data_IF_986332672040
#
_entry.id   IF_986332672040
#
_cell.length_a   1.000
_cell.length_b   1.000
_cell.length_c   1.000
_cell.angle_alpha   90.00
_cell.angle_beta   90.00
_cell.angle_gamma   90.00
#
_symmetry.space_group_name_H-M   'P 1'
#
loop_
_entity.id
_entity.type
_entity.pdbx_description
1 polymer ?
#
# COMPACT_ATOMS: atom_id res chain seq x y z
N UNK A 1 -36.79 6.62 -12.88
CA UNK A 1 -36.94 8.21 -12.49
C UNK A 1 -36.50 8.68 -11.11
N UNK A 2 -37.05 8.10 -10.30
CA UNK A 2 -37.40 9.17 -8.90
C UNK A 2 -36.30 8.84 -7.57
N UNK A 3 -35.37 7.85 -8.43
CA UNK A 3 -34.34 7.10 -7.86
C UNK A 3 -33.49 8.56 -7.97
N UNK A 4 -33.40 9.45 -9.04
CA UNK A 4 -32.53 9.80 -10.04
C UNK A 4 -32.51 11.72 -9.42
N UNK A 5 -34.18 11.37 -9.15
CA UNK A 5 -34.68 12.80 -8.36
C UNK A 5 -34.04 13.48 -6.70
N UNK A 6 -34.50 11.96 -6.54
CA UNK A 6 -34.08 12.52 -4.97
C UNK A 6 -32.46 12.01 -4.96
N UNK A 7 -31.87 11.62 -5.41
CA UNK A 7 -29.79 12.23 -5.44
C UNK A 7 -29.89 13.46 -6.22
N UNK A 8 -30.75 14.21 -6.79
CA UNK A 8 -30.59 15.10 -7.53
C UNK A 8 -30.33 16.50 -6.23
N UNK A 9 -32.09 16.00 -5.38
CA UNK A 9 -32.03 16.82 -4.75
C UNK A 9 -31.54 16.73 -3.01
N UNK A 10 -30.65 15.70 -2.69
CA UNK A 10 -30.11 15.57 -1.78
C UNK A 10 -28.58 16.42 -2.03
N UNK A 11 -28.08 16.28 -3.14
CA UNK A 11 -27.26 16.96 -3.86
C UNK A 11 -27.47 18.24 -3.57
N UNK A 12 -28.75 19.03 -3.32
CA UNK A 12 -29.05 20.22 -3.80
C UNK A 12 -29.08 20.38 -2.64
N UNK A 13 -29.34 19.62 -1.45
CA UNK A 13 -28.93 20.21 0.14
C UNK A 13 -27.57 20.29 0.63
N UNK A 14 -27.02 18.99 0.22
CA UNK A 14 -25.92 19.52 0.51
C UNK A 14 -24.82 21.01 -0.10
N UNK A 15 -25.74 21.23 -1.57
CA UNK A 15 -24.83 22.30 -1.67
C UNK A 15 -25.21 23.48 -1.45
N UNK A 16 -26.44 23.65 -0.73
CA UNK A 16 -26.96 25.00 0.50
C UNK A 16 -26.13 24.45 1.56
N UNK A 17 -26.00 23.77 2.60
CA UNK A 17 -25.19 23.40 3.61
C UNK A 17 -23.97 24.29 2.95
N UNK A 18 -22.48 23.94 1.79
CA UNK A 18 -21.68 23.75 2.22
C UNK A 18 -21.51 25.45 1.35
N UNK A 19 -21.69 25.64 0.68
CA UNK A 19 -22.25 27.11 0.27
C UNK A 19 -22.93 28.22 0.91
N UNK A 20 -24.24 28.07 1.51
CA UNK A 20 -24.99 29.29 2.10
C UNK A 20 -24.81 28.96 3.58
N UNK A 21 -24.27 28.07 4.10
CA UNK A 21 -24.00 28.03 5.70
C UNK A 21 -25.70 27.68 6.20
N UNK A 22 -26.32 27.16 5.70
CA UNK A 22 -27.78 27.11 5.88
C UNK A 22 -27.95 25.51 6.54
N UNK A 23 -28.54 25.71 7.87
CA UNK A 23 -28.31 24.56 8.25
C UNK A 23 -29.53 24.00 8.94
N UNK A 24 -30.70 24.99 9.01
CA UNK A 24 -31.63 24.99 9.69
C UNK A 24 -32.62 23.78 9.52
N UNK A 25 -32.83 23.03 8.56
CA UNK A 25 -33.98 21.94 7.88
C UNK A 25 -32.66 21.31 7.48
N UNK A 26 -31.67 21.38 7.25
CA UNK A 26 -30.99 20.29 6.43
C UNK A 26 -30.95 18.63 7.07
N UNK A 27 -30.94 18.84 8.25
CA UNK A 27 -31.08 17.25 8.98
C UNK A 27 -32.69 17.03 8.71
N UNK A 28 -33.48 17.68 8.49
CA UNK A 28 -34.86 16.97 8.03
C UNK A 28 -34.95 16.37 6.40
N UNK A 29 -34.82 17.63 5.56
CA UNK A 29 -34.41 17.61 4.61
C UNK A 29 -33.43 15.90 3.96
N UNK A 30 -32.43 16.27 4.74
CA UNK A 30 -31.44 14.96 4.46
C UNK A 30 -32.29 13.50 5.03
N UNK A 31 -32.68 13.14 5.88
CA UNK A 31 -33.78 12.65 6.32
C UNK A 31 -34.57 11.67 4.96
N UNK A 32 -35.44 12.87 5.11
CA UNK A 32 -36.34 12.85 3.83
C UNK A 32 -36.01 12.18 2.53
N UNK A 33 -34.70 12.67 1.72
CA UNK A 33 -34.00 12.30 0.96
C UNK A 33 -33.41 10.99 0.79
N UNK A 34 -32.94 11.10 2.15
CA UNK A 34 -31.89 9.56 2.36
C UNK A 34 -33.60 8.13 2.68
N UNK A 35 -33.89 8.67 3.27
CA UNK A 35 -35.66 7.85 3.05
C UNK A 35 -36.45 7.22 2.02
N UNK A 36 -36.53 8.13 0.95
CA UNK A 36 -36.98 7.96 -0.32
C UNK A 36 -35.82 7.29 -0.98
N UNK A 37 -34.84 7.78 -1.18
CA UNK A 37 -33.73 6.68 -1.92
C UNK A 37 -33.69 5.46 -1.47
N UNK A 38 -33.70 5.22 -0.30
CA UNK A 38 -33.64 3.92 0.69
C UNK A 38 -35.23 2.93 0.33
N UNK A 39 -35.98 4.20 -0.28
CA UNK A 39 -37.45 3.07 -0.25
C UNK A 39 -37.55 2.87 -1.94
N UNK A 40 -36.95 3.40 -2.92
CA UNK A 40 -36.93 3.57 -4.18
C UNK A 40 -35.50 2.12 -4.54
N UNK A 41 -34.42 2.15 -3.73
CA UNK A 41 -33.54 1.31 -4.05
C UNK A 41 -34.27 -0.13 -3.07
N UNK A 42 -35.03 -0.09 -2.32
CA UNK A 42 -35.98 -1.16 -1.80
C UNK A 42 -37.05 -1.80 -2.79
N UNK A 43 -37.42 -0.53 -3.42
CA UNK A 43 -38.47 -1.33 -4.63
C UNK A 43 -38.07 -1.84 -5.35
N UNK A 44 -37.23 -1.27 -5.66
CA UNK A 44 -35.93 -2.09 -7.39
C UNK A 44 -35.73 -4.09 -6.73
N UNK A 45 -34.96 -3.86 -5.34
CA UNK A 45 -34.57 -4.82 -4.96
C UNK A 45 -35.84 -5.84 -5.02
N UNK A 46 -36.78 -5.65 -4.08
CA UNK A 46 -37.97 -6.20 -4.19
C UNK A 46 -39.11 -6.83 -5.72
N UNK A 47 -38.89 -5.86 -6.91
CA UNK A 47 -39.00 -6.05 -8.62
C UNK A 47 -38.15 -7.34 -8.92
N UNK A 48 -37.00 -7.32 -8.22
CA UNK A 48 -36.17 -8.31 -9.14
C UNK A 48 -35.92 -9.42 -8.38
N UNK A 49 -36.35 -9.33 -6.93
CA UNK A 49 -36.49 -10.58 -5.98
C UNK A 49 -34.93 -10.57 -5.84
N UNK A 50 -34.16 -9.77 -5.47
CA UNK A 50 -32.63 -9.36 -4.66
C UNK A 50 -33.39 -9.49 -3.26
N UNK A 51 -32.90 -10.15 -2.23
CA UNK A 51 -33.05 -9.59 -0.75
C UNK A 51 -32.22 -8.59 -0.34
N UNK A 52 -32.71 -7.89 0.36
CA UNK A 52 -31.80 -6.91 0.85
C UNK A 52 -30.78 -7.02 1.70
N UNK A 53 -31.01 -8.47 2.64
CA UNK A 53 -30.23 -8.62 3.20
C UNK A 53 -29.12 -9.04 2.63
N UNK A 54 -28.83 -10.30 1.45
CA UNK A 54 -27.80 -10.07 0.27
C UNK A 54 -27.02 -8.78 -0.22
N UNK A 55 -27.51 -8.05 -0.44
CA UNK A 55 -27.02 -6.23 -0.44
C UNK A 55 -26.44 -5.64 0.44
N UNK A 56 -27.20 -5.91 1.52
CA UNK A 56 -26.50 -5.26 2.97
C UNK A 56 -25.25 -6.03 3.16
N UNK A 57 -24.99 -7.36 3.33
CA UNK A 57 -23.72 -8.34 3.37
C UNK A 57 -22.76 -8.38 2.54
N UNK A 58 -23.01 -7.98 1.26
CA UNK A 58 -22.08 -7.66 -0.23
C UNK A 58 -21.51 -6.37 -0.09
N UNK A 59 -21.99 -5.67 0.63
CA UNK A 59 -21.46 -3.59 0.71
C UNK A 59 -20.84 -3.83 2.11
N UNK A 60 -21.32 -4.67 3.52
CA UNK A 60 -20.45 -4.83 4.39
C UNK A 60 -19.16 -5.41 3.94
N UNK A 61 -19.55 -6.53 3.07
CA UNK A 61 -17.73 -7.03 2.78
C UNK A 61 -17.23 -6.42 2.06
N UNK A 62 -17.39 -5.66 1.59
CA UNK A 62 -16.90 -4.26 0.43
C UNK A 62 -16.08 -2.85 1.40
N UNK A 63 -16.78 -2.49 2.50
CA UNK A 63 -16.54 -1.69 3.33
C UNK A 63 -15.69 -2.54 4.70
N UNK A 64 -16.17 -3.57 4.53
CA UNK A 64 -14.46 -4.28 5.60
C UNK A 64 -13.49 -4.37 5.07
N UNK A 65 -12.99 -5.03 3.28
CA UNK A 65 -12.11 -4.94 2.55
C UNK A 65 -11.52 -3.64 2.50
N UNK A 66 -12.01 -2.66 2.17
CA UNK A 66 -11.76 -1.08 2.22
C UNK A 66 -11.25 -0.33 2.92
N UNK A 67 -11.59 -0.45 4.39
CA UNK A 67 -11.86 -0.20 5.88
C UNK A 67 -11.47 -0.64 6.88
N UNK A 68 -11.28 -1.55 6.88
CA UNK A 68 -10.55 -2.40 8.16
C UNK A 68 -9.18 -2.33 8.19
N UNK A 69 -8.30 -1.86 9.48
CA UNK A 69 -6.84 -2.38 9.63
C UNK A 69 -6.40 -3.00 9.40
N UNK A 70 -6.82 -4.05 9.71
CA UNK A 70 -5.74 -5.96 9.00
C UNK A 70 -5.08 -6.11 10.28
N UNK A 71 -4.69 -7.15 10.75
CA UNK A 71 -3.48 -7.48 11.31
C UNK A 71 -2.09 -7.33 11.13
N UNK A 72 -1.14 -8.06 11.74
CA UNK A 72 0.20 -8.15 11.71
C UNK A 72 0.07 -9.09 10.56
N UNK A 73 0.51 -9.43 9.60
CA UNK A 73 0.80 -10.60 9.22
C UNK A 73 1.63 -10.96 8.93
N UNK A 74 1.83 -12.83 9.14
CA UNK A 74 2.84 -13.62 9.40
C UNK A 74 2.94 -14.61 8.83
N UNK A 75 3.05 -14.22 7.18
CA UNK A 75 2.81 -15.83 6.02
C UNK A 75 3.96 -16.44 6.50
N UNK A 76 4.82 -16.71 7.15
CA UNK A 76 6.41 -17.60 7.05
C UNK A 76 6.37 -17.74 8.62
N UNK A 77 4.93 -17.59 9.83
CA UNK A 77 5.45 -18.32 10.89
C UNK A 77 5.77 -19.82 11.07
N UNK A 78 5.34 -20.44 10.20
CA UNK A 78 5.35 -21.79 10.33
C UNK A 78 6.81 -22.63 9.31
N UNK A 79 7.84 -21.34 9.13
CA UNK A 79 8.63 -21.87 8.74
C UNK A 79 9.73 -22.24 9.65
N UNK A 80 11.32 -22.31 9.00
CA UNK A 80 12.19 -22.52 9.85
C UNK A 80 12.83 -20.81 9.53
N UNK A 81 13.96 -21.06 10.65
CA UNK A 81 14.25 -19.37 11.07
C UNK A 81 15.09 -18.90 9.69
N UNK A 82 15.94 -19.72 8.55
CA UNK A 82 16.32 -19.45 7.34
C UNK A 82 15.76 -18.76 6.48
N UNK A 83 14.17 -19.19 6.84
CA UNK A 83 13.32 -19.08 5.67
C UNK A 83 12.46 -18.08 6.01
N UNK A 84 12.57 -17.62 7.28
CA UNK A 84 11.29 -16.37 7.35
C UNK A 84 12.17 -15.20 7.33
N UNK A 85 11.45 -13.71 6.83
CA UNK A 85 11.98 -12.89 6.79
C UNK A 85 12.16 -11.84 8.28
N UNK A 86 13.37 -11.29 8.83
CA UNK A 86 13.76 -11.00 9.84
C UNK A 86 13.07 -10.03 10.11
N UNK A 87 12.77 -10.27 11.71
CA UNK A 87 11.42 -9.35 12.17
C UNK A 87 11.42 -7.76 12.01
N UNK A 88 13.39 -7.42 12.21
CA UNK A 88 14.04 -6.07 12.52
C UNK A 88 15.29 -6.60 11.59
N UNK A 89 15.42 -5.13 10.74
CA UNK A 89 16.40 -5.17 10.09
C UNK A 89 16.71 -3.56 9.34
N UNK A 90 17.94 -3.33 8.67
CA UNK A 90 18.08 -1.89 8.34
C UNK A 90 18.66 -2.33 6.62
N UNK A 91 18.16 -1.40 6.25
CA UNK A 91 18.78 -1.23 4.42
C UNK A 91 19.71 0.05 4.59
N UNK A 92 21.02 0.27 4.15
CA UNK A 92 21.77 1.50 3.65
C UNK A 92 21.93 1.64 2.26
N UNK A 93 21.19 2.53 1.70
CA UNK A 93 21.31 3.24 0.30
C UNK A 93 22.27 4.31 0.19
N UNK A 94 23.55 3.59 -1.05
CA UNK A 94 24.98 4.54 -0.63
C UNK A 94 25.06 4.73 -2.60
N UNK A 95 25.46 5.90 -2.96
CA UNK A 95 25.71 6.59 -4.40
C UNK A 95 27.00 6.37 -4.24
N UNK A 96 27.70 5.67 -5.34
CA UNK A 96 29.40 5.62 -5.32
C UNK A 96 29.93 6.59 -6.33
N UNK A 97 30.66 7.74 -5.35
CA UNK A 97 31.38 8.33 -6.34
C UNK A 97 31.79 8.75 -7.65
N UNK A 98 31.16 9.14 -8.75
CA UNK A 98 31.95 8.56 -10.01
C UNK A 98 30.86 8.02 -11.15
N UNK A 99 30.12 6.79 -10.30
CA UNK A 99 29.61 5.84 -11.15
C UNK A 99 27.76 6.24 -11.17
N UNK A 100 27.12 6.41 -11.99
CA UNK A 100 25.53 6.46 -11.66
C UNK A 100 24.71 5.13 -11.04
N UNK A 101 25.79 4.36 -10.11
CA UNK A 101 25.24 3.15 -9.86
C UNK A 101 24.92 3.00 -7.79
N UNK A 102 23.34 3.13 -7.69
CA UNK A 102 23.19 2.76 -6.29
C UNK A 102 24.16 1.77 -5.79
N UNK A 103 24.47 1.74 -4.66
CA UNK A 103 24.90 0.49 -3.44
C UNK A 103 23.83 0.08 -2.79
N UNK A 104 23.17 -0.74 -2.66
CA UNK A 104 22.39 -1.36 -1.99
C UNK A 104 23.14 -2.27 -0.80
N UNK A 105 23.31 -1.62 0.58
CA UNK A 105 23.24 -2.52 1.62
C UNK A 105 22.81 -3.06 2.70
N UNK A 106 22.23 -4.13 3.03
CA UNK A 106 21.53 -4.57 4.06
C UNK A 106 22.28 -5.13 5.26
N UNK A 107 21.73 -4.66 6.25
CA UNK A 107 22.52 -5.09 7.34
C UNK A 107 21.19 -6.12 8.33
N UNK A 108 21.25 -6.87 8.80
CA UNK A 108 20.66 -7.80 9.74
C UNK A 108 21.51 -7.87 10.60
N UNK A 109 21.22 -7.77 12.10
CA UNK A 109 21.97 -7.93 13.51
C UNK A 109 22.90 -7.10 13.41
N UNK A 110 23.53 -6.29 12.78
CA UNK A 110 24.37 -5.84 12.60
C UNK A 110 25.46 -5.93 11.52
N UNK A 111 24.95 -7.41 10.70
CA UNK A 111 25.51 -8.16 9.92
C UNK A 111 25.51 -7.45 8.88
N UNK A 112 26.40 -7.28 7.57
CA UNK A 112 25.89 -7.10 6.25
C UNK A 112 26.05 -7.75 4.96
N UNK A 113 24.72 -8.10 4.71
CA UNK A 113 24.26 -9.17 3.94
C UNK A 113 24.09 -9.02 2.65
N UNK A 114 24.37 -9.49 1.63
CA UNK A 114 23.81 -9.07 0.38
C UNK A 114 24.48 -8.51 -0.76
N UNK A 115 24.02 -8.57 -2.15
CA UNK A 115 24.59 -8.65 -3.41
C UNK A 115 24.63 -6.94 -3.58
N UNK A 116 25.59 -6.44 -3.89
CA UNK A 116 25.55 -4.99 -5.09
C UNK A 116 24.44 -4.75 -6.24
N UNK A 117 23.13 -4.35 -5.76
CA UNK A 117 21.93 -3.92 -7.27
C UNK A 117 22.82 -2.68 -7.62
N UNK A 118 22.50 -3.37 -9.42
CA UNK A 118 22.99 -2.03 -10.43
C UNK A 118 21.17 -1.36 -10.87
N UNK A 119 21.34 -0.09 -11.12
CA UNK A 119 19.67 0.18 -11.85
C UNK A 119 19.97 0.49 -13.40
N UNK A 120 19.14 -0.22 -14.02
CA UNK A 120 18.71 -0.23 -14.98
C UNK A 120 17.96 0.99 -15.97
N UNK A 121 17.80 2.20 -15.24
CA UNK A 121 16.85 3.40 -15.47
C UNK A 121 17.65 4.29 -16.85
N UNK A 122 16.97 4.49 -18.01
CA UNK A 122 17.43 5.63 -19.18
C UNK A 122 17.69 6.85 -19.29
N UNK A 123 16.47 7.70 -17.60
CA UNK A 123 16.43 8.95 -17.46
C UNK A 123 16.97 8.79 -16.01
N UNK A 124 17.26 10.29 -15.28
CA UNK A 124 17.03 9.96 -13.79
C UNK A 124 15.97 10.56 -13.41
N UNK A 125 15.22 9.72 -13.09
CA UNK A 125 13.77 10.05 -12.56
C UNK A 125 13.76 10.01 -10.94
N UNK A 126 14.96 9.06 -10.59
CA UNK A 126 15.34 8.57 -9.22
C UNK A 126 14.94 7.24 -9.13
N UNK A 127 14.24 6.55 -9.72
CA UNK A 127 13.87 5.13 -10.11
C UNK A 127 15.35 4.24 -9.27
N UNK A 128 15.73 4.39 -9.50
CA UNK A 128 17.41 4.15 -8.50
C UNK A 128 16.88 3.55 -7.26
N UNK A 129 15.95 4.69 -6.25
CA UNK A 129 16.11 4.10 -5.12
C UNK A 129 14.46 2.97 -4.77
N UNK A 130 13.85 2.67 -5.91
CA UNK A 130 12.82 1.67 -6.27
C UNK A 130 12.59 0.79 -5.43
N UNK A 131 13.67 0.06 -4.80
CA UNK A 131 13.80 -1.13 -3.85
C UNK A 131 12.99 -0.84 -2.31
N UNK A 132 12.96 0.84 -2.12
CA UNK A 132 12.20 0.70 -0.34
C UNK A 132 11.04 0.30 -0.60
N UNK A 133 10.48 0.59 -2.22
CA UNK A 133 8.77 0.03 -1.78
C UNK A 133 8.95 -1.49 -2.02
N UNK A 134 9.83 -2.39 -1.95
CA UNK A 134 9.66 -4.03 -1.64
C UNK A 134 10.09 -3.61 -0.16
N UNK A 135 10.74 -3.45 0.37
CA UNK A 135 10.99 -3.09 2.15
C UNK A 135 9.52 -2.63 2.73
N UNK A 136 9.02 -1.34 2.02
CA UNK A 136 7.94 -1.44 2.78
C UNK A 136 7.00 -2.10 2.59
N UNK A 137 6.75 -2.95 1.32
CA UNK A 137 5.78 -4.16 1.22
C UNK A 137 5.86 -5.47 1.94
N UNK A 138 7.07 -5.76 2.55
CA UNK A 138 8.09 -6.70 3.53
C UNK A 138 7.30 -5.99 5.30
N UNK A 139 7.76 -4.95 5.30
CA UNK A 139 7.37 -3.84 6.52
C UNK A 139 5.82 -4.55 7.19
N UNK A 140 4.72 -3.95 5.81
CA UNK A 140 4.00 -3.32 5.94
C UNK A 140 2.85 -4.66 6.32
N UNK A 141 2.81 -5.01 5.20
CA UNK A 141 2.25 -6.81 4.50
C UNK A 141 2.72 -7.39 5.07
N UNK A 142 3.95 -8.10 5.90
CA UNK A 142 4.44 -9.11 5.58
C UNK A 142 4.85 -10.44 4.42
N UNK A 143 4.97 -9.14 3.44
CA UNK A 143 5.03 -9.63 1.97
C UNK A 143 5.74 -8.90 1.10
N UNK A 144 6.57 -9.84 0.37
CA UNK A 144 7.72 -9.52 -0.49
C UNK A 144 8.21 -10.16 -1.32
N UNK A 145 8.11 -11.02 -2.12
CA UNK A 145 8.90 -12.10 -2.64
C UNK A 145 10.54 -11.48 -3.49
N UNK A 146 10.23 -9.82 -4.03
CA UNK A 146 11.41 -9.90 -4.06
C UNK A 146 12.38 -8.89 -2.45
N UNK A 147 11.85 -8.75 -1.69
CA UNK A 147 12.74 -8.63 -0.63
C UNK A 147 13.28 -10.23 0.13
N UNK A 148 12.32 -11.02 0.11
CA UNK A 148 12.78 -12.29 0.53
C UNK A 148 13.66 -13.20 -0.56
N UNK A 149 13.95 -12.74 -1.78
CA UNK A 149 15.27 -13.25 -2.71
C UNK A 149 16.27 -12.42 -2.58
N UNK A 150 16.61 -11.07 -2.18
CA UNK A 150 17.34 -10.26 -1.98
C UNK A 150 17.92 -10.58 -0.47
N UNK A 151 16.97 -11.16 0.35
CA UNK A 151 17.92 -11.43 1.63
C UNK A 151 18.20 -12.86 1.75
N UNK A 152 17.63 -14.00 0.83
CA UNK A 152 17.86 -15.36 0.65
C UNK A 152 17.07 -15.91 1.84
N UNK A 153 16.08 -15.05 1.81
CA UNK A 153 14.99 -15.67 2.50
C UNK A 153 13.71 -16.52 2.22
N UNK A 154 13.87 -17.05 0.61
CA UNK A 154 12.95 -18.00 0.37
C UNK A 154 12.81 -19.02 0.82
N UNK A 155 11.02 -19.54 0.80
CA UNK A 155 10.62 -20.98 1.67
C UNK A 155 10.43 -21.79 0.95
N UNK A 156 12.12 -22.64 0.41
CA UNK A 156 12.26 -23.61 -0.42
C UNK A 156 11.76 -24.89 0.22
N UNK A 157 11.78 -24.63 1.27
CA UNK A 157 11.18 -25.84 2.40
C UNK A 157 9.91 -26.75 1.77
N UNK A 158 9.02 -25.91 1.31
CA UNK A 158 7.55 -26.13 0.64
C UNK A 158 7.32 -25.55 -0.64
N UNK A 159 7.94 -26.35 -1.82
CA UNK A 159 8.23 -26.41 -3.32
C UNK A 159 7.09 -25.39 -3.78
N UNK A 160 5.80 -25.72 -3.51
CA UNK A 160 4.60 -25.01 -3.62
C UNK A 160 4.52 -23.62 -3.29
N UNK A 161 4.87 -23.42 -1.98
CA UNK A 161 5.12 -22.06 -1.86
C UNK A 161 6.06 -20.94 -2.51
N UNK A 162 7.41 -21.73 -2.70
CA UNK A 162 8.66 -21.46 -3.13
C UNK A 162 8.09 -20.77 -4.52
N UNK A 163 7.77 -21.60 -5.44
CA UNK A 163 7.25 -21.75 -6.57
C UNK A 163 5.98 -20.57 -6.48
N UNK A 164 4.97 -20.18 -5.95
CA UNK A 164 3.81 -19.68 -6.16
C UNK A 164 3.85 -18.06 -5.32
N UNK A 165 4.95 -18.10 -4.36
CA UNK A 165 4.54 -17.17 -3.46
C UNK A 165 5.49 -16.17 -3.17
N UNK A 166 6.80 -17.36 -3.41
CA UNK A 166 8.29 -16.14 -3.53
C UNK A 166 8.87 -16.55 -4.95
N UNK A 167 7.35 -16.93 -6.13
CA UNK A 167 8.66 -17.66 -7.12
C UNK A 167 8.10 -16.50 -8.15
N UNK A 168 8.64 -16.25 -9.31
CA UNK A 168 8.90 -14.88 -10.28
C UNK A 168 7.48 -14.52 -11.03
N UNK A 169 6.47 -15.35 -10.55
CA UNK A 169 5.31 -14.81 -11.21
C UNK A 169 5.22 -13.56 -9.69
N UNK A 170 5.03 -13.75 -8.40
CA UNK A 170 4.76 -13.18 -7.44
C UNK A 170 5.94 -11.76 -7.72
N UNK A 171 7.18 -11.99 -8.18
CA UNK A 171 8.09 -11.06 -7.96
C UNK A 171 7.48 -9.84 -8.89
N UNK A 172 7.42 -10.70 -10.14
CA UNK A 172 6.63 -9.85 -11.36
C UNK A 172 5.48 -9.35 -11.27
N UNK A 173 4.39 -9.57 -10.29
CA UNK A 173 3.53 -8.80 -9.70
C UNK A 173 3.51 -8.02 -9.13
N UNK A 174 4.64 -7.76 -7.63
CA UNK A 174 5.33 -7.42 -7.00
C UNK A 174 5.94 -5.83 -8.07
N UNK A 175 6.74 -6.06 -8.88
CA UNK A 175 7.88 -4.95 -9.79
C UNK A 175 6.51 -4.26 -10.53
N UNK A 176 5.30 -4.75 -10.87
CA UNK A 176 4.63 -4.19 -11.70
C UNK A 176 3.87 -3.21 -10.86
N UNK A 177 3.69 -3.58 -9.75
CA UNK A 177 2.81 -2.52 -8.59
C UNK A 177 3.96 -1.41 -8.48
N UNK A 178 4.98 -1.65 -8.11
CA UNK A 178 6.06 -0.50 -7.92
C UNK A 178 5.88 0.03 -9.10
N UNK A 179 6.49 -0.23 -10.51
CA UNK A 179 6.18 0.59 -11.58
C UNK A 179 5.03 1.14 -11.89
N UNK A 180 3.56 0.90 -11.49
CA UNK A 180 2.25 1.45 -11.36
C UNK A 180 2.31 2.45 -10.55
N UNK A 181 3.05 2.49 -9.35
CA UNK A 181 2.38 3.48 -8.26
C UNK A 181 3.62 4.43 -8.82
N UNK A 182 4.66 4.13 -9.15
CA UNK A 182 5.43 5.00 -9.56
C UNK A 182 5.54 5.91 -11.05
N UNK A 183 4.90 5.47 -11.48
CA UNK A 183 4.39 6.18 -12.87
C UNK A 183 3.27 6.70 -12.52
N UNK A 184 2.08 6.72 -11.76
CA UNK A 184 1.34 7.81 -11.06
C UNK A 184 1.78 8.59 -10.15
N UNK A 185 3.23 8.91 -9.48
CA UNK A 185 3.31 9.43 -8.37
C UNK A 185 3.62 11.24 -8.36
N UNK A 186 3.81 11.57 -9.57
CA UNK A 186 4.07 12.71 -9.80
C UNK A 186 2.58 13.11 -9.80
N UNK A 187 2.14 12.80 -10.77
CA UNK A 187 0.51 13.39 -10.43
C UNK A 187 -0.53 13.21 -9.19
N UNK A 188 -0.23 12.40 -8.64
CA UNK A 188 -0.42 12.25 -7.12
C UNK A 188 0.06 12.81 -5.76
N UNK A 189 1.14 13.76 -6.42
CA UNK A 189 1.67 14.17 -5.54
C UNK A 189 2.90 13.82 -4.55
N UNK A 190 3.19 12.39 -5.27
CA UNK A 190 4.32 11.92 -4.71
C UNK A 190 3.71 11.03 -3.46
N UNK A 191 3.04 10.65 -3.41
CA UNK A 191 1.96 10.48 -2.48
C UNK A 191 2.61 10.99 -0.69
N UNK A 192 2.37 12.26 -0.58
CA UNK A 192 2.90 13.28 0.43
C UNK A 192 1.57 13.39 1.15
N UNK A 193 0.24 13.11 1.18
CA UNK A 193 -0.96 13.11 1.66
C UNK A 193 -2.12 11.64 1.76
N UNK A 194 -2.53 11.25 2.89
CA UNK A 194 -3.11 10.14 2.27
C UNK A 194 -4.14 10.05 1.66
N UNK A 195 -4.59 11.40 0.97
CA UNK A 195 -5.74 11.41 -0.44
C UNK A 195 -5.30 10.81 -1.64
N UNK A 196 -4.15 11.03 -1.28
CA UNK A 196 -3.30 10.42 -2.75
C UNK A 196 -3.46 9.29 -3.37
N UNK A 197 -3.24 8.41 -2.26
CA UNK A 197 -4.03 6.83 -2.68
C UNK A 197 -5.41 6.66 -2.44
N UNK A 198 -6.21 6.98 -3.78
CA UNK A 198 -7.39 6.46 -4.05
C UNK A 198 -8.06 5.24 -3.95
N UNK A 199 -9.17 4.48 -3.72
CA UNK A 199 -9.82 3.51 -3.91
C UNK A 199 -10.03 2.81 -5.23
N UNK A 200 -9.60 3.95 -6.26
CA UNK A 200 -9.60 3.21 -7.71
C UNK A 200 -8.29 2.34 -7.73
N UNK A 201 -7.13 2.97 -7.53
CA UNK A 201 -5.33 2.21 -7.60
C UNK A 201 -5.18 1.49 -6.57
N UNK A 202 -5.94 1.44 -5.11
CA UNK A 202 -5.96 -0.28 -4.56
C UNK A 202 -6.99 -1.26 -5.07
N UNK A 203 -7.96 -0.83 -5.52
CA UNK A 203 -8.80 -1.57 -6.17
C UNK A 203 -8.44 -2.38 -7.29
N UNK A 204 -7.12 -1.88 -8.68
CA UNK A 204 -6.15 -2.31 -9.03
C UNK A 204 -5.01 -3.33 -8.48
N UNK A 205 -4.50 -2.71 -7.46
CA UNK A 205 -3.26 -3.41 -6.30
C UNK A 205 -4.20 -4.95 -5.95
N UNK A 206 -5.43 -4.65 -5.19
CA UNK A 206 -5.96 -6.27 -5.07
C UNK A 206 -6.65 -7.01 -6.01
N UNK A 207 -6.92 -6.70 -7.13
CA UNK A 207 -7.11 -7.32 -8.37
C UNK A 207 -5.76 -8.12 -8.94
N UNK A 208 -4.58 -7.30 -9.15
CA UNK A 208 -3.37 -7.77 -9.07
C UNK A 208 -2.80 -9.28 -8.32
N UNK A 209 -3.27 -9.06 -7.06
CA UNK A 209 -2.71 -10.13 -5.99
C UNK A 209 -3.81 -10.80 -5.90
N UNK A 210 -4.63 -10.80 -6.25
CA UNK A 210 -5.94 -11.47 -5.99
C UNK A 210 -5.45 -13.57 -5.61
N UNK A 211 -4.41 -13.70 -6.62
CA UNK A 211 -4.04 -15.29 -6.51
C UNK A 211 -2.83 -15.44 -6.03
N UNK A 212 -2.74 -14.42 -4.72
CA UNK A 212 -1.39 -14.68 -3.61
C UNK A 212 -2.02 -14.46 -2.22
N UNK A 213 -0.99 -14.79 -1.85
CA UNK A 213 -1.16 -14.84 0.08
C UNK A 213 -1.68 -13.71 0.29
N UNK A 214 -0.75 -12.41 -0.09
CA UNK A 214 -0.89 -11.16 0.29
C UNK A 214 -2.28 -10.50 -0.29
N UNK A 215 -3.20 -10.89 -0.69
CA UNK A 215 -4.78 -10.91 -0.67
C UNK A 215 -5.05 -10.71 0.44
N UNK A 216 -4.91 -11.53 1.76
CA UNK A 216 -5.60 -11.48 3.16
C UNK A 216 -4.95 -9.90 3.55
N UNK A 217 -4.13 -9.31 3.05
CA UNK A 217 -3.87 -7.75 3.72
C UNK A 217 -4.89 -6.93 3.12
N UNK A 218 -5.37 -5.87 3.75
CA UNK A 218 -6.90 -5.20 3.77
C UNK A 218 -5.97 -4.02 2.93
N UNK A 219 -6.66 -2.93 2.45
CA UNK A 219 -6.72 -1.81 1.17
C UNK A 219 -5.91 -0.67 2.25
N UNK A 220 -6.26 -1.01 3.07
CA UNK A 220 -5.41 0.45 4.47
C UNK A 220 -4.05 -0.38 4.54
N UNK A 221 -3.80 -1.29 4.43
CA UNK A 221 -2.67 -1.71 4.78
C UNK A 221 -1.57 -1.44 3.67
N UNK A 222 -2.09 -1.90 2.15
CA UNK A 222 -2.10 -1.52 1.11
C UNK A 222 -1.63 0.09 1.01
N UNK A 223 -2.63 0.71 1.24
CA UNK A 223 -2.34 2.29 1.43
C UNK A 223 -1.38 2.86 2.32
N UNK A 224 -0.86 2.28 3.24
CA UNK A 224 0.14 2.55 4.57
C UNK A 224 1.32 2.08 3.85
N UNK A 225 1.41 0.79 3.08
CA UNK A 225 2.98 0.48 2.96
C UNK A 225 3.03 1.77 1.61
N UNK A 226 2.14 1.36 0.88
CA UNK A 226 2.88 2.76 -0.48
C UNK A 226 3.27 4.29 0.56
N UNK A 227 2.40 4.69 1.21
CA UNK A 227 2.76 5.96 1.72
C UNK A 227 4.49 5.92 2.96
N UNK A 228 4.54 5.01 3.52
CA UNK A 228 5.61 5.00 4.20
C UNK A 228 6.76 4.32 2.86
N UNK A 229 6.89 4.00 2.05
CA UNK A 229 8.08 3.43 0.85
C UNK A 229 7.86 4.80 0.31
N UNK A 230 7.27 6.02 0.18
CA UNK A 230 7.18 7.13 -0.38
C UNK A 230 7.61 7.98 0.08
N UNK A 231 7.33 8.33 1.66
CA UNK A 231 8.20 8.68 2.85
C UNK A 231 9.47 8.56 2.67
N UNK A 232 10.04 7.36 2.91
CA UNK A 232 11.67 6.89 2.55
C UNK A 232 12.27 7.00 1.40
N UNK A 233 11.04 6.71 0.34
CA UNK A 233 11.78 7.19 -0.78
C UNK A 233 11.95 8.35 -1.32
N UNK A 234 11.44 9.62 -1.27
CA UNK A 234 11.18 11.02 -1.25
C UNK A 234 12.63 11.29 -0.05
N UNK A 235 12.68 10.63 1.06
CA UNK A 235 14.15 11.20 2.30
C UNK A 235 15.06 10.56 1.41
N UNK A 236 15.29 9.39 0.86
CA UNK A 236 16.25 8.49 0.26
C UNK A 236 17.14 9.37 -0.56
N UNK A 237 15.75 10.13 -1.98
CA UNK A 237 16.21 11.29 -3.06
C UNK A 237 16.81 12.75 -2.48
N UNK A 238 16.39 13.02 -1.48
CA UNK A 238 16.96 14.52 -1.14
C UNK A 238 18.36 14.31 -0.78
N UNK A 239 18.29 13.09 0.08
CA UNK A 239 19.65 13.03 0.90
C UNK A 239 21.35 11.99 -0.27
N UNK A 240 20.42 11.40 -1.44
CA UNK A 240 21.43 10.65 -2.37
C UNK A 240 21.53 9.42 -1.45
N UNK A 241 20.69 8.80 -0.71
CA UNK A 241 20.77 7.76 0.04
C UNK A 241 20.63 7.84 1.55
N UNK A 242 20.91 7.16 2.48
CA UNK A 242 20.81 7.13 3.51
C UNK A 242 20.19 5.89 4.32
N UNK A 243 19.34 5.44 5.97
CA UNK A 243 19.29 4.49 6.48
C UNK A 243 17.82 4.12 6.15
N UNK A 244 17.45 3.66 5.90
CA UNK A 244 15.54 2.69 6.66
C UNK A 244 15.61 1.61 7.10
N UNK A 245 14.96 1.50 8.45
CA UNK A 245 15.05 0.63 9.50
C UNK A 245 13.29 -0.15 8.93
N UNK A 246 13.29 -1.57 9.20
CA UNK A 246 12.11 -2.34 8.49
C UNK A 246 11.87 -2.69 9.65
N UNK A 247 10.64 -2.59 9.69
CA UNK A 247 9.90 -3.43 11.26
C UNK A 247 8.80 -3.92 10.99
N UNK A 248 8.79 -5.10 10.65
CA UNK A 248 7.80 -6.16 10.75
C UNK A 248 6.54 -6.28 11.36
N UNK A 249 7.15 -6.17 12.98
CA UNK A 249 6.24 -6.70 14.24
C UNK A 249 5.52 -5.03 13.89
N UNK A 250 5.80 -3.96 13.56
CA UNK A 250 4.82 -2.42 13.55
C UNK A 250 4.32 -2.37 12.74
N UNK A 251 4.90 -2.79 11.61
CA UNK A 251 4.06 -2.50 10.28
C UNK A 251 4.96 -1.14 9.86
N UNK A 252 5.83 -1.01 10.08
CA UNK A 252 6.71 0.21 9.81
C UNK A 252 7.98 0.28 8.97
N UNK A 253 8.07 1.12 8.20
CA UNK A 253 9.28 1.20 7.68
C UNK A 253 9.87 2.98 7.59
N UNK A 254 11.02 3.13 8.40
CA UNK A 254 11.07 4.32 8.29
C UNK A 254 12.59 5.14 8.02
N UNK A 255 13.09 5.99 7.56
CA UNK A 255 14.13 6.81 7.01
C UNK A 255 14.72 6.82 8.25
N UNK A 256 16.27 6.98 8.34
CA UNK A 256 17.20 7.02 9.16
C UNK A 256 17.94 8.25 8.40
N UNK A 257 18.05 10.10 9.34
CA UNK A 257 18.53 10.62 8.76
C UNK A 257 20.03 10.31 8.99
N UNK A 258 21.69 10.55 8.32
CA UNK A 258 22.65 10.57 8.97
C UNK A 258 23.08 11.28 9.89
N UNK A 259 23.19 10.45 11.30
CA UNK A 259 23.68 10.86 12.20
C UNK A 259 24.95 12.06 11.71
N UNK A 260 24.73 13.48 12.17
CA UNK A 260 26.05 14.37 11.50
C UNK A 260 27.37 13.59 12.47
N UNK A 261 28.19 13.50 11.69
CA UNK A 261 29.48 13.30 12.31
C UNK A 261 29.78 14.75 12.98
N UNK A 262 30.11 13.68 14.56
CA UNK A 262 30.57 15.34 15.28
C UNK A 262 31.52 15.85 14.90
N UNK A 263 31.71 17.34 14.87
CA UNK A 263 32.55 18.48 14.41
C UNK A 263 34.00 17.69 14.85
N UNK A 264 34.94 17.47 14.50
CA UNK A 264 35.83 17.39 14.85
C UNK A 264 36.23 18.89 15.47
N UNK A 265 37.03 19.34 16.62
CA UNK A 265 37.54 20.64 16.43
C UNK A 265 39.04 20.35 16.34
#
# INVERSE_FOLDING_TARGET
MGLAGELGDLNATFKKLVLLRDSRTFRADLREHIGDILWYLTSLAVLHKIPLQEIARESARKAERLYSKGEVNRFDDGFEPEERLPRQFSVTFSEKRGEKQLLVRIMVSGVIVGDTLTDNAHKDDGYRFHDVFHLAYAAVLGWSPVTRAMLRRKRKSNPRIDEVEDGGRASVVEEAISVLVFNEAAQRGWYSDESSVDIGLLKTIIRLTAGLEVSRCTAKQWKAAILQGYAAFRALREHRGGRVDVDLDQQALTYVAPTAAGGKA
#
